data_IF_743779062625
#
_entry.id   IF_743779062625
#
_cell.length_a   1.000
_cell.length_b   1.000
_cell.length_c   1.000
_cell.angle_alpha   90.00
_cell.angle_beta   90.00
_cell.angle_gamma   90.00
#
_symmetry.space_group_name_H-M   'P 1'
#
loop_
_entity.id
_entity.type
_entity.pdbx_description
1 polymer ?
#
# COMPACT_ATOMS: atom_id res chain seq x y z
N UNK A 1 -5.00 -4.02 -2.87
CA UNK A 1 -5.41 -5.74 -3.27
C UNK A 1 -6.28 -6.19 -4.60
N UNK A 2 -7.21 -5.17 -4.51
CA UNK A 2 -8.51 -5.13 -5.25
C UNK A 2 -9.62 -6.48 -4.81
N UNK A 3 -9.28 -7.24 -3.89
CA UNK A 3 -10.07 -7.92 -3.57
C UNK A 3 -9.25 -9.47 -4.39
N UNK A 4 -8.75 -9.58 -4.71
CA UNK A 4 -7.47 -10.59 -5.19
C UNK A 4 -6.77 -11.55 -4.05
N UNK A 5 -5.93 -11.03 -3.58
CA UNK A 5 -4.90 -11.30 -2.26
C UNK A 5 -5.23 -10.32 -1.05
N UNK A 6 -5.24 -10.65 0.24
CA UNK A 6 -5.31 -9.59 1.49
C UNK A 6 -4.04 -9.23 1.31
N UNK A 7 -3.98 -7.78 1.42
CA UNK A 7 -2.91 -7.41 1.68
C UNK A 7 -3.32 -5.30 2.33
N UNK A 8 -2.68 -4.63 3.05
CA UNK A 8 -2.53 -3.80 3.81
C UNK A 8 -1.08 -2.93 3.79
N UNK A 9 -0.85 -1.73 4.15
CA UNK A 9 0.41 -0.70 3.89
C UNK A 9 0.24 0.12 5.40
N UNK A 10 1.17 0.00 5.88
CA UNK A 10 1.17 1.64 6.96
C UNK A 10 2.58 1.90 6.16
N UNK A 11 1.94 3.21 5.99
CA UNK A 11 2.75 4.59 5.73
C UNK A 11 3.49 5.31 6.51
N UNK A 12 4.63 5.75 6.74
CA UNK A 12 4.98 7.17 7.83
C UNK A 12 5.97 8.08 7.26
N UNK A 13 5.95 9.42 7.78
CA UNK A 13 7.16 10.54 7.68
C UNK A 13 8.39 10.13 7.66
N UNK A 14 9.34 10.96 7.47
CA UNK A 14 11.02 10.47 7.66
C UNK A 14 10.69 10.91 9.18
N UNK A 15 10.66 11.98 9.54
CA UNK A 15 10.10 12.13 10.65
C UNK A 15 10.28 11.49 11.84
N UNK A 16 9.20 10.83 11.19
CA UNK A 16 8.61 9.27 12.70
C UNK A 16 9.77 8.46 12.35
N UNK A 17 10.05 8.06 11.50
CA UNK A 17 10.65 6.87 10.95
C UNK A 17 12.44 7.21 11.87
N UNK A 18 12.32 8.83 11.28
CA UNK A 18 14.17 8.51 12.19
C UNK A 18 13.85 8.85 13.57
N UNK A 19 12.42 9.37 14.35
CA UNK A 19 12.44 9.37 15.70
C UNK A 19 12.70 7.94 16.29
N UNK A 20 12.16 6.37 15.23
CA UNK A 20 12.25 5.22 15.60
C UNK A 20 13.64 4.70 15.57
N UNK A 21 14.38 5.13 14.22
CA UNK A 21 15.69 4.31 14.15
C UNK A 21 16.76 5.41 14.93
N UNK A 22 16.63 6.75 15.30
CA UNK A 22 17.65 7.16 15.73
C UNK A 22 17.29 7.05 17.54
N UNK A 23 16.31 6.64 17.92
CA UNK A 23 15.53 6.42 19.61
C UNK A 23 16.21 4.47 19.49
N UNK A 24 15.63 3.56 19.65
CA UNK A 24 15.57 2.52 20.08
C UNK A 24 16.09 1.50 19.08
N UNK A 25 15.44 1.93 17.29
CA UNK A 25 16.13 1.23 16.93
C UNK A 25 15.15 0.04 16.58
N UNK A 26 13.84 -0.07 16.96
CA UNK A 26 13.19 -1.22 17.35
C UNK A 26 11.62 -1.22 17.16
N UNK A 27 10.90 -1.32 16.21
CA UNK A 27 9.49 -1.18 16.07
C UNK A 27 9.27 -2.56 16.20
N UNK A 28 8.11 -3.04 17.49
CA UNK A 28 7.31 -4.24 17.88
C UNK A 28 6.30 -4.24 16.88
N UNK A 29 6.44 -4.42 16.26
CA UNK A 29 4.90 -4.64 15.00
C UNK A 29 5.38 -6.11 14.14
N UNK A 30 4.39 -6.73 13.79
CA UNK A 30 4.90 -7.98 13.00
C UNK A 30 3.47 -8.41 12.88
N UNK A 31 3.08 -9.45 11.98
CA UNK A 31 2.22 -10.22 11.21
C UNK A 31 2.89 -11.64 10.74
N UNK A 32 2.81 -12.73 10.58
CA UNK A 32 3.08 -13.95 10.19
C UNK A 32 3.24 -13.74 8.42
N UNK A 33 2.58 -12.87 8.21
CA UNK A 33 2.55 -12.88 6.78
C UNK A 33 2.76 -11.43 6.12
N UNK A 34 3.53 -10.45 7.13
CA UNK A 34 4.10 -9.50 6.35
C UNK A 34 5.41 -9.11 5.72
N UNK A 35 5.13 -8.89 4.09
CA UNK A 35 5.86 -9.02 3.19
C UNK A 35 5.22 -9.93 2.70
N UNK A 36 4.37 -10.69 1.93
CA UNK A 36 3.60 -12.04 1.28
C UNK A 36 4.07 -11.95 0.20
N UNK A 37 4.93 -12.53 -0.71
CA UNK A 37 5.46 -11.87 -2.00
C UNK A 37 4.37 -12.14 -2.86
N UNK A 38 3.26 -13.20 -3.11
CA UNK A 38 2.14 -12.91 -3.74
C UNK A 38 1.41 -11.86 -3.48
N UNK A 39 0.54 -11.06 -2.36
CA UNK A 39 0.69 -10.17 -2.19
C UNK A 39 0.51 -9.40 -2.36
N UNK A 40 1.66 -8.69 -2.06
CA UNK A 40 2.58 -7.48 -3.07
C UNK A 40 2.46 -7.49 -4.54
N UNK A 41 2.96 -8.97 -5.10
CA UNK A 41 2.61 -8.68 -7.04
C UNK A 41 0.95 -8.53 -7.38
N UNK A 42 0.34 -9.13 -6.71
CA UNK A 42 -1.12 -8.56 -6.93
C UNK A 42 -1.45 -7.15 -6.68
N UNK A 43 -1.25 -6.76 -5.82
CA UNK A 43 -1.29 -5.57 -5.09
C UNK A 43 -0.15 -4.40 -6.56
N UNK A 44 0.89 -4.87 -6.59
CA UNK A 44 1.74 -3.84 -7.68
C UNK A 44 0.86 -4.15 -9.28
N UNK A 45 -0.09 -5.32 -9.33
CA UNK A 45 -0.64 -5.21 -10.96
C UNK A 45 -1.67 -4.59 -10.40
N UNK A 46 -2.55 -4.10 -9.72
CA UNK A 46 -3.65 -3.58 -9.51
C UNK A 46 -3.05 -2.30 -9.40
N UNK A 47 -2.39 -1.65 -8.91
CA UNK A 47 -2.05 -0.03 -9.14
C UNK A 47 -1.21 -0.05 -10.53
N UNK A 48 -0.94 -0.81 -10.91
CA UNK A 48 -0.76 -0.67 -12.33
C UNK A 48 -1.89 -0.31 -13.36
N UNK A 49 -2.47 -1.02 -13.11
CA UNK A 49 -3.91 -1.37 -13.87
C UNK A 49 -4.81 0.16 -13.56
N UNK A 50 -4.83 0.46 -12.52
CA UNK A 50 -5.69 1.89 -12.06
C UNK A 50 -4.76 2.84 -12.75
N UNK A 51 -3.40 3.25 -13.00
CA UNK A 51 -2.65 4.36 -13.45
C UNK A 51 -2.79 3.48 -15.01
N UNK A 52 -2.71 3.25 -15.60
CA UNK A 52 -2.31 2.66 -17.13
C UNK A 52 -4.09 2.69 -17.66
N UNK A 53 -5.20 2.42 -17.07
CA UNK A 53 -6.59 2.06 -17.50
C UNK A 53 -7.15 3.20 -17.08
N UNK A 54 -6.07 4.54 -16.54
CA UNK A 54 -6.64 5.73 -15.68
C UNK A 54 -8.25 5.67 -14.78
N UNK A 55 -8.22 4.70 -14.45
CA UNK A 55 -9.57 4.56 -13.31
C UNK A 55 -9.87 5.42 -12.48
N UNK A 56 -8.98 6.55 -12.29
CA UNK A 56 -9.45 7.33 -11.59
C UNK A 56 -10.34 8.45 -12.19
N UNK A 57 -9.67 9.04 -13.60
CA UNK A 57 -10.37 9.86 -14.35
C UNK A 57 -11.74 9.40 -14.83
N UNK A 58 -11.94 8.14 -14.69
CA UNK A 58 -13.11 7.66 -14.86
C UNK A 58 -14.33 7.72 -13.61
N UNK A 59 -13.40 7.33 -12.88
CA UNK A 59 -14.64 7.56 -11.26
C UNK A 59 -14.76 8.85 -10.95
N UNK A 60 -13.74 9.73 -11.65
CA UNK A 60 -14.13 11.75 -11.15
C UNK A 60 -15.43 11.69 -12.44
N UNK A 61 -14.91 11.39 -13.81
CA UNK A 61 -16.05 11.58 -14.53
C UNK A 61 -17.69 10.87 -14.57
N UNK A 62 -17.51 9.92 -13.77
CA UNK A 62 -19.08 9.06 -13.77
C UNK A 62 -19.37 9.86 -12.53
N UNK A 63 -18.42 10.25 -11.44
CA UNK A 63 -19.08 10.70 -10.13
C UNK A 63 -20.15 12.30 -10.29
N UNK A 64 -19.98 12.56 -11.66
CA UNK A 64 -20.22 14.23 -11.93
C UNK A 64 -22.00 14.05 -12.67
N UNK A 65 -22.18 13.00 -12.97
CA UNK A 65 -23.39 12.15 -14.03
C UNK A 65 -24.33 12.03 -12.95
#
# INVERSE_FOLDING_TARGET
GAGYQPIGAMLSTSRIYDAIIGGSGFFQHGHTYIGHATACAAALAVQRTIVEDKLLDNVLARGEQ
#
